data_IF_102645494978
#
_entry.id   IF_102645494978
#
_cell.length_a   1.000
_cell.length_b   1.000
_cell.length_c   1.000
_cell.angle_alpha   90.00
_cell.angle_beta   90.00
_cell.angle_gamma   90.00
#
_symmetry.space_group_name_H-M   'P 1'
#
loop_
_entity.id
_entity.type
_entity.pdbx_description
1 polymer ?
#
# COMPACT_ATOMS: atom_id res chain seq x y z
N UNK A 1 5.96 7.37 14.61
CA UNK A 1 4.89 6.06 15.54
C UNK A 1 6.08 4.78 15.30
N UNK A 2 6.19 4.19 14.17
CA UNK A 2 6.91 2.97 13.81
C UNK A 2 8.52 3.18 14.88
N UNK A 3 8.95 4.32 14.29
CA UNK A 3 10.43 4.67 14.86
C UNK A 3 10.32 4.44 16.46
N UNK A 4 9.48 5.19 17.22
CA UNK A 4 9.59 5.27 18.32
C UNK A 4 9.18 4.37 19.20
N UNK A 5 8.52 2.97 18.31
CA UNK A 5 8.32 1.47 19.18
C UNK A 5 9.83 1.09 19.08
N UNK A 6 10.46 1.12 17.55
CA UNK A 6 11.62 0.45 17.54
C UNK A 6 12.43 0.83 18.66
N UNK A 7 12.50 2.63 18.68
CA UNK A 7 13.55 2.91 19.99
C UNK A 7 13.02 2.72 21.24
N UNK A 8 12.09 2.31 21.36
CA UNK A 8 11.40 2.02 22.89
C UNK A 8 12.00 -0.01 23.06
N UNK A 9 11.50 -0.65 21.96
CA UNK A 9 11.71 -2.00 22.08
C UNK A 9 12.60 -2.74 21.74
N UNK A 10 13.21 -1.84 20.46
CA UNK A 10 14.65 -3.12 19.79
C UNK A 10 15.94 -1.93 20.64
N UNK A 11 16.39 -1.98 21.17
CA UNK A 11 17.75 -1.39 21.47
C UNK A 11 19.27 -1.58 20.61
N UNK A 12 19.68 -0.80 19.97
CA UNK A 12 20.62 -0.79 18.76
C UNK A 12 20.34 -0.52 17.35
N UNK A 13 18.67 -0.95 16.98
CA UNK A 13 18.45 -0.92 15.98
C UNK A 13 18.95 0.29 14.62
N UNK A 14 19.25 1.32 15.13
CA UNK A 14 19.73 3.08 14.39
C UNK A 14 21.13 2.17 13.96
N UNK A 15 21.71 1.94 15.39
CA UNK A 15 23.38 1.73 15.15
C UNK A 15 23.96 0.44 14.10
N UNK A 16 22.85 -0.60 14.39
CA UNK A 16 23.33 -1.88 13.30
C UNK A 16 21.96 -2.06 12.72
N UNK A 17 21.52 -1.57 11.70
CA UNK A 17 20.31 -1.89 11.02
C UNK A 17 20.15 -3.43 10.93
N UNK A 18 21.46 -3.94 9.43
CA UNK A 18 22.40 -4.61 9.13
C UNK A 18 22.01 -5.94 10.01
N UNK A 19 22.35 -6.14 11.00
CA UNK A 19 22.25 -6.93 11.85
C UNK A 19 20.89 -7.65 12.16
N UNK A 20 21.04 -9.03 11.83
CA UNK A 20 19.52 -9.55 12.13
C UNK A 20 19.43 -10.29 13.54
N UNK A 21 20.61 -9.85 14.63
CA UNK A 21 20.46 -10.13 15.71
C UNK A 21 19.76 -9.06 16.61
N UNK A 22 19.64 -7.99 16.05
CA UNK A 22 19.45 -7.06 16.51
C UNK A 22 17.75 -6.57 16.24
N UNK A 23 17.28 -7.37 14.84
CA UNK A 23 15.89 -7.72 14.89
C UNK A 23 14.73 -8.71 15.65
N UNK A 24 15.88 -9.82 16.39
CA UNK A 24 14.63 -10.53 17.03
C UNK A 24 14.12 -9.92 18.06
N UNK A 25 14.75 -8.69 18.83
CA UNK A 25 13.50 -8.11 19.45
C UNK A 25 11.92 -8.17 18.96
N UNK A 26 12.03 -7.67 17.41
CA UNK A 26 10.58 -7.94 16.96
C UNK A 26 9.87 -8.91 17.71
N UNK A 27 10.29 -9.90 17.86
CA UNK A 27 9.34 -11.15 18.40
C UNK A 27 8.75 -11.12 20.11
N UNK A 28 9.77 -10.05 20.37
CA UNK A 28 9.00 -9.37 21.92
C UNK A 28 8.12 -8.57 21.67
N UNK A 29 7.69 -8.07 20.84
CA UNK A 29 6.68 -6.42 21.34
C UNK A 29 5.27 -7.63 21.35
N UNK A 30 4.75 -7.02 22.13
CA UNK A 30 3.31 -6.88 22.39
C UNK A 30 2.59 -7.01 20.81
N UNK A 31 1.75 -7.98 20.69
CA UNK A 31 0.49 -8.05 19.62
C UNK A 31 -0.52 -6.68 19.54
N UNK A 32 -0.97 -6.36 20.79
CA UNK A 32 -2.03 -5.02 20.59
C UNK A 32 -1.02 -3.81 20.39
N UNK A 33 0.37 -3.40 20.58
CA UNK A 33 1.15 -2.62 20.54
C UNK A 33 1.42 -2.65 19.52
N UNK A 34 1.57 -3.58 18.63
CA UNK A 34 1.90 -3.57 16.89
C UNK A 34 0.40 -3.01 16.34
N UNK A 35 -0.89 -3.81 16.92
CA UNK A 35 -1.86 -3.82 16.35
C UNK A 35 -2.20 -1.94 16.40
N UNK A 36 -1.91 -1.54 17.13
CA UNK A 36 -2.35 0.08 17.41
C UNK A 36 -0.81 1.07 16.89
N UNK A 37 -0.23 0.76 16.85
CA UNK A 37 0.77 1.20 15.64
C UNK A 37 0.01 1.18 14.30
N UNK A 38 -0.07 -0.22 13.43
CA UNK A 38 -0.94 -0.37 12.29
C UNK A 38 -2.43 0.38 12.21
N UNK A 39 -3.38 0.49 13.20
CA UNK A 39 -4.19 1.20 13.07
C UNK A 39 -3.99 2.29 13.08
N UNK A 40 -3.13 2.80 13.95
CA UNK A 40 -3.02 4.67 13.65
C UNK A 40 -2.14 4.79 12.18
N UNK A 41 -1.02 3.67 11.68
CA UNK A 41 -0.57 4.18 10.48
C UNK A 41 -1.47 3.96 9.44
N UNK A 42 -2.72 3.50 9.95
CA UNK A 42 -3.73 2.98 8.23
C UNK A 42 -4.55 4.04 8.68
N UNK A 43 -5.14 4.50 9.74
CA UNK A 43 -6.14 5.85 9.63
C UNK A 43 -5.74 7.13 9.43
N UNK A 44 -4.01 7.56 9.35
CA UNK A 44 -3.65 8.54 8.61
C UNK A 44 -3.78 8.61 7.35
N UNK A 45 -3.60 7.19 6.40
CA UNK A 45 -3.62 7.07 5.38
C UNK A 45 -4.73 7.35 5.09
N UNK A 46 -5.78 7.15 5.47
CA UNK A 46 -7.39 7.41 4.93
C UNK A 46 -7.48 8.49 5.39
N UNK A 47 -7.16 9.24 6.65
CA UNK A 47 -7.03 10.64 6.59
C UNK A 47 -6.82 11.51 4.99
N UNK A 48 -5.88 10.77 4.70
CA UNK A 48 -5.09 11.37 3.41
C UNK A 48 -6.14 11.09 2.01
N UNK A 49 -6.52 10.17 2.08
CA UNK A 49 -7.38 9.81 1.06
C UNK A 49 -8.65 10.44 1.05
N UNK A 50 -9.29 10.48 1.87
CA UNK A 50 -10.96 11.45 2.43
C UNK A 50 -10.43 13.04 2.09
N UNK A 51 -9.49 13.46 2.62
CA UNK A 51 -9.13 15.24 2.48
C UNK A 51 -8.72 14.96 0.57
N UNK A 52 -8.50 14.20 -0.14
CA UNK A 52 -7.73 14.23 -1.45
C UNK A 52 -9.17 14.12 -2.41
N UNK A 53 -10.06 13.28 -1.83
CA UNK A 53 -11.01 12.42 -2.62
C UNK A 53 -12.31 12.77 -1.91
N UNK A 54 -12.78 13.42 -0.53
CA UNK A 54 -13.94 13.42 -0.12
C UNK A 54 -14.48 11.84 0.43
N UNK A 55 -13.64 11.01 0.01
CA UNK A 55 -14.08 9.68 0.58
C UNK A 55 -13.83 9.08 1.36
N UNK A 56 -14.86 9.03 2.72
CA UNK A 56 -14.64 8.37 3.78
C UNK A 56 -14.14 6.56 3.37
N UNK A 57 -13.63 5.87 3.94
CA UNK A 57 -12.90 4.35 3.92
C UNK A 57 -13.26 3.83 4.87
N UNK A 58 -13.03 3.06 5.16
CA UNK A 58 -14.02 2.22 6.54
C UNK A 58 -11.96 1.58 7.12
N UNK A 59 -12.33 1.85 8.50
CA UNK A 59 -10.76 1.82 8.96
C UNK A 59 -10.28 0.59 9.38
N UNK A 60 -11.24 0.00 9.65
CA UNK A 60 -11.25 -1.66 10.25
C UNK A 60 -11.15 -2.47 8.62
N UNK A 61 -11.49 -2.47 7.70
CA UNK A 61 -11.13 -3.12 6.55
C UNK A 61 -9.41 -2.98 6.23
N UNK A 62 -9.41 -4.12 5.47
CA UNK A 62 -7.78 -4.50 5.53
C UNK A 62 -7.43 -3.65 4.00
N UNK A 63 -6.68 -2.86 3.90
CA UNK A 63 -6.08 -2.09 3.03
C UNK A 63 -4.88 -2.49 2.10
N UNK A 64 -5.18 -2.51 1.19
CA UNK A 64 -4.25 -3.22 0.24
C UNK A 64 -3.36 -1.61 -0.72
N UNK A 65 -2.33 -1.84 -0.54
CA UNK A 65 -1.23 -0.82 -1.51
C UNK A 65 -0.79 -0.77 -2.61
N UNK A 66 -0.75 -0.35 -3.56
CA UNK A 66 0.07 -0.37 -5.00
C UNK A 66 0.26 1.78 -5.24
N UNK A 67 1.70 1.44 -5.24
CA UNK A 67 2.17 2.61 -5.46
C UNK A 67 3.10 3.00 -6.01
N UNK A 68 3.28 2.75 -7.01
CA UNK A 68 4.29 2.59 -8.35
C UNK A 68 4.33 3.54 -9.72
N UNK A 69 5.62 3.53 -10.65
CA UNK A 69 5.07 4.23 -12.14
C UNK A 69 4.37 3.07 -12.67
N UNK A 70 3.34 3.37 -13.58
CA UNK A 70 2.50 2.93 -14.23
C UNK A 70 3.65 2.07 -15.43
N UNK A 71 3.68 0.82 -15.56
CA UNK A 71 4.38 0.38 -16.37
C UNK A 71 4.20 -1.09 -17.12
N UNK A 72 3.69 -1.43 -18.24
CA UNK A 72 3.25 -3.11 -18.65
C UNK A 72 3.72 -4.16 -17.84
N UNK A 73 5.39 -3.86 -17.51
CA UNK A 73 5.99 -4.89 -16.29
C UNK A 73 5.35 -4.93 -15.46
N UNK A 74 4.96 -3.96 -14.54
CA UNK A 74 4.70 -4.15 -13.09
C UNK A 74 3.18 -4.59 -12.74
N UNK A 75 2.24 -4.77 -13.95
CA UNK A 75 0.94 -5.17 -14.20
C UNK A 75 -0.14 -4.40 -13.01
N UNK A 76 0.05 -2.91 -12.61
CA UNK A 76 -0.75 -2.53 -11.66
C UNK A 76 -2.10 -2.77 -11.95
N UNK A 77 -2.56 -3.22 -13.25
CA UNK A 77 -4.72 -3.48 -13.45
C UNK A 77 -4.38 -5.30 -13.37
N UNK A 78 -3.41 -5.85 -13.38
CA UNK A 78 -3.46 -7.39 -13.03
C UNK A 78 -4.92 -7.74 -12.10
N UNK A 79 -5.16 -7.39 -11.15
CA UNK A 79 -6.01 -7.68 -10.06
C UNK A 79 -7.27 -7.66 -10.81
N UNK A 80 -7.56 -6.87 -11.66
CA UNK A 80 -8.73 -6.29 -12.21
C UNK A 80 -9.21 -7.65 -13.83
N UNK A 81 -8.12 -8.64 -13.65
CA UNK A 81 -8.59 -9.33 -14.85
C UNK A 81 -9.79 -10.43 -14.33
N UNK A 82 -10.24 -10.25 -13.16
CA UNK A 82 -10.93 -11.33 -12.70
C UNK A 82 -12.46 -10.22 -11.28
N UNK A 83 -13.00 -9.45 -12.17
CA UNK A 83 -13.71 -8.83 -11.31
C UNK A 83 -14.65 -9.14 -10.68
N UNK A 84 -15.47 -10.96 -10.81
CA UNK A 84 -15.77 -11.24 -10.03
C UNK A 84 -15.45 -11.59 -8.71
N UNK A 85 -14.52 -12.61 -8.62
CA UNK A 85 -14.00 -12.56 -7.63
C UNK A 85 -12.87 -11.08 -6.88
N UNK A 86 -12.68 -10.16 -7.62
CA UNK A 86 -12.21 -9.50 -7.03
C UNK A 86 -13.67 -8.34 -5.96
N UNK A 87 -14.69 -8.12 -7.08
CA UNK A 87 -15.85 -7.81 -6.12
C UNK A 87 -15.84 -8.71 -4.59
N UNK A 88 -16.23 -10.26 -4.83
CA UNK A 88 -16.19 -10.72 -3.62
C UNK A 88 -15.36 -10.57 -2.15
N UNK A 89 -13.88 -10.10 -2.59
CA UNK A 89 -13.20 -10.01 -2.09
C UNK A 89 -13.33 -8.88 -1.23
N UNK A 90 -13.52 -7.69 -1.75
CA UNK A 90 -13.67 -6.58 -1.87
C UNK A 90 -14.89 -5.97 -0.28
N UNK A 91 -15.92 -6.86 -1.14
CA UNK A 91 -17.21 -6.75 -0.29
C UNK A 91 -17.72 -7.70 0.70
N UNK A 92 -16.60 -8.70 0.99
CA UNK A 92 -17.10 -10.12 1.54
C UNK A 92 -16.91 -9.49 3.18
N UNK A 93 -17.57 -10.85 4.22
CA UNK A 93 -17.34 -10.29 6.00
C UNK A 93 -16.15 -9.26 6.28
N UNK A 94 -14.94 -9.96 5.77
CA UNK A 94 -13.93 -8.91 6.32
C UNK A 94 -13.75 -7.88 5.13
N UNK A 95 -13.95 -6.90 4.93
CA UNK A 95 -13.75 -6.12 3.29
C UNK A 95 -12.83 -5.50 3.39
N UNK A 96 -12.32 -5.34 2.28
CA UNK A 96 -11.29 -4.76 1.33
C UNK A 96 -10.94 -3.46 0.88
N UNK A 97 -10.02 -2.58 1.23
CA UNK A 97 -9.78 -0.89 0.67
C UNK A 97 -8.64 -1.54 -0.38
N UNK A 98 -9.02 -0.91 -1.50
CA UNK A 98 -7.59 -0.76 -2.56
C UNK A 98 -7.09 0.61 -2.76
N UNK A 99 -6.14 0.63 -2.59
CA UNK A 99 -5.28 2.14 -2.74
C UNK A 99 -4.20 2.25 -3.78
N UNK A 100 -4.66 2.97 -5.27
CA UNK A 100 -3.73 2.50 -6.34
C UNK A 100 -2.87 4.52 -6.04
N UNK A 101 -1.71 4.88 -6.57
CA UNK A 101 -1.07 5.67 -6.45
C UNK A 101 -0.05 5.42 -7.45
N UNK A 102 0.05 6.54 -8.50
CA UNK A 102 1.29 7.02 -9.34
C UNK A 102 0.99 7.33 -10.63
N UNK A 103 2.24 7.45 -11.68
CA UNK A 103 2.19 8.28 -12.58
C UNK A 103 2.51 7.12 -13.71
N UNK A 104 1.56 7.35 -15.41
CA UNK A 104 2.30 6.65 -16.68
C UNK A 104 3.64 7.81 -16.42
N UNK A 105 4.68 7.38 -17.71
CA UNK A 105 5.42 8.27 -18.47
C UNK A 105 5.49 8.87 -19.72
N UNK A 106 4.95 10.32 -19.46
CA UNK A 106 4.47 11.02 -20.88
C UNK A 106 4.87 10.13 -22.26
N UNK A 107 5.64 9.54 -22.09
CA UNK A 107 5.48 8.46 -24.05
C UNK A 107 5.19 7.45 -23.56
N UNK A 108 5.30 6.85 -22.55
CA UNK A 108 4.45 5.15 -22.61
C UNK A 108 3.26 5.07 -22.72
N UNK A 109 2.36 5.29 -23.61
CA UNK A 109 0.80 4.70 -24.20
C UNK A 109 0.26 3.29 -23.48
N UNK A 110 1.09 2.52 -23.14
CA UNK A 110 0.76 1.25 -22.63
C UNK A 110 1.01 1.55 -21.10
N UNK A 111 2.10 2.37 -20.61
CA UNK A 111 1.70 2.91 -19.16
C UNK A 111 0.36 3.43 -18.61
N UNK A 112 0.00 5.08 -19.90
CA UNK A 112 -1.67 5.17 -19.64
C UNK A 112 -2.63 4.40 -19.44
N UNK A 113 -2.30 3.51 -20.50
CA UNK A 113 -3.62 2.48 -20.77
C UNK A 113 -4.27 1.70 -19.39
N UNK A 114 -3.08 1.40 -18.50
CA UNK A 114 -2.96 0.77 -17.26
C UNK A 114 -3.47 1.79 -16.12
N UNK A 115 -3.18 3.00 -16.10
CA UNK A 115 -3.74 4.22 -15.34
C UNK A 115 -5.08 4.37 -15.96
N UNK A 116 -5.23 4.56 -17.21
CA UNK A 116 -6.97 4.42 -17.94
C UNK A 116 -7.46 3.62 -16.83
N UNK A 117 -7.28 1.83 -17.19
CA UNK A 117 -8.15 1.14 -16.62
C UNK A 117 -8.14 1.07 -15.20
N UNK A 118 -7.09 1.49 -14.24
CA UNK A 118 -7.53 1.31 -13.05
C UNK A 118 -8.61 2.95 -12.55
N UNK A 119 -8.44 3.99 -13.41
CA UNK A 119 -9.37 4.93 -13.16
C UNK A 119 -10.54 4.41 -13.44
N UNK A 120 -10.76 3.86 -14.18
CA UNK A 120 -12.13 2.98 -14.93
C UNK A 120 -12.64 2.15 -14.13
N UNK A 121 -12.09 1.25 -13.37
CA UNK A 121 -12.67 0.63 -12.14
C UNK A 121 -12.73 1.32 -10.88
N UNK A 122 -12.06 2.26 -10.79
CA UNK A 122 -11.52 3.01 -9.48
C UNK A 122 -13.39 3.78 -9.51
N UNK A 123 -13.96 4.56 -10.69
CA UNK A 123 -15.22 5.02 -10.71
C UNK A 123 -16.09 3.95 -11.19
N UNK A 124 -16.19 2.54 -11.18
CA UNK A 124 -16.90 2.11 -11.66
C UNK A 124 -18.08 1.38 -10.74
N UNK A 125 -19.44 1.68 -10.66
CA UNK A 125 -20.71 2.02 -9.71
C UNK A 125 -20.07 0.74 -8.54
N UNK A 126 -20.08 -0.27 -8.80
CA UNK A 126 -19.35 -1.70 -7.76
C UNK A 126 -18.64 -1.41 -6.94
N UNK A 127 -17.51 -0.66 -7.60
CA UNK A 127 -15.83 -0.89 -7.33
C UNK A 127 -15.73 0.85 -6.33
N UNK A 128 -16.33 2.03 -6.74
CA UNK A 128 -16.20 2.93 -6.28
C UNK A 128 -16.25 3.21 -4.86
N UNK A 129 -16.57 2.78 -4.17
CA UNK A 129 -16.90 2.34 -2.89
C UNK A 129 -15.42 1.64 -1.94
N UNK A 130 -14.64 0.94 -2.56
CA UNK A 130 -13.21 0.07 -2.25
C UNK A 130 -12.65 0.21 -3.03
N UNK A 131 -12.29 1.11 -4.37
CA UNK A 131 -10.84 1.25 -5.28
C UNK A 131 -10.92 2.69 -5.01
N UNK A 132 -9.61 2.93 -4.62
CA UNK A 132 -9.12 4.66 -5.25
C UNK A 132 -8.51 5.04 -5.78
N UNK A 133 -8.08 5.51 -6.89
CA UNK A 133 -6.84 6.06 -7.25
C UNK A 133 -6.25 7.41 -6.74
N UNK A 134 -5.03 7.51 -6.14
CA UNK A 134 -4.57 8.91 -5.90
C UNK A 134 -3.57 9.31 -6.80
N UNK A 135 -3.99 10.13 -7.26
CA UNK A 135 -3.35 11.47 -8.11
C UNK A 135 -1.98 12.09 -7.38
N UNK A 136 -1.50 12.70 -8.30
CA UNK A 136 -0.11 13.43 -7.61
C UNK A 136 1.08 12.96 -6.21
N UNK A 137 0.99 11.16 -6.64
CA UNK A 137 2.21 11.00 -5.82
C UNK A 137 3.70 11.79 -6.06
N UNK A 138 3.75 11.80 -4.58
CA UNK A 138 5.09 12.20 -4.05
C UNK A 138 5.65 12.00 -3.02
N UNK A 139 6.36 12.02 -2.88
CA UNK A 139 7.62 11.13 -1.41
C UNK A 139 6.82 11.31 0.14
N UNK A 140 5.66 12.40 0.18
CA UNK A 140 4.86 12.17 1.50
C UNK A 140 3.87 11.33 0.99
N UNK A 141 3.29 11.32 0.15
CA UNK A 141 1.86 10.49 -0.32
C UNK A 141 2.72 9.00 -0.32
N UNK A 142 3.64 8.75 -0.83
CA UNK A 142 4.58 7.88 -1.04
C UNK A 142 5.01 6.98 0.50
N UNK A 143 5.08 7.75 1.57
CA UNK A 143 5.46 7.77 3.19
C UNK A 143 3.80 7.07 3.58
N UNK A 144 3.09 7.86 3.75
CA UNK A 144 1.64 7.60 4.09
C UNK A 144 1.27 6.08 3.51
N UNK A 145 1.23 5.54 2.14
CA UNK A 145 0.78 4.49 1.41
C UNK A 145 2.22 3.79 1.62
N UNK A 146 3.11 3.39 1.90
CA UNK A 146 3.99 2.42 2.35
C UNK A 146 3.89 1.83 4.13
N UNK A 147 3.52 3.06 4.98
CA UNK A 147 3.22 2.70 6.29
C UNK A 147 1.97 2.67 7.06
N UNK A 148 0.77 2.85 6.27
CA UNK A 148 -0.57 2.41 6.15
C UNK A 148 -1.05 1.61 5.76
N UNK A 149 -0.65 0.69 4.66
CA UNK A 149 -1.39 -0.51 3.92
C UNK A 149 -0.89 -1.40 4.63
N UNK A 150 -1.87 -2.25 4.72
CA UNK A 150 -1.88 -3.74 5.41
C UNK A 150 -1.11 -4.85 4.39
N UNK A 151 -1.46 -4.36 3.24
CA UNK A 151 -0.87 -5.89 2.47
C UNK A 151 -0.18 -4.65 0.73
N UNK A 152 1.06 -5.04 0.26
CA UNK A 152 1.47 -4.14 -0.51
C UNK A 152 1.67 -4.99 -1.93
N UNK A 153 1.27 -4.44 -2.98
CA UNK A 153 1.11 -5.34 -4.01
C UNK A 153 1.99 -4.92 -4.95
N UNK A 154 3.16 -6.25 -4.94
CA UNK A 154 4.53 -6.08 -5.96
C UNK A 154 4.54 -7.43 -6.49
N UNK A 155 3.73 -7.05 -8.06
CA UNK A 155 3.28 -8.36 -8.75
C UNK A 155 4.45 -7.82 -10.07
N UNK A 156 5.25 -7.51 -10.59
CA UNK A 156 6.02 -7.17 -12.03
C UNK A 156 6.24 -8.67 -12.24
N UNK A 157 6.45 -8.63 -13.78
CA UNK A 157 6.90 -9.76 -14.41
C UNK A 157 8.59 -10.34 -14.23
N UNK A 158 8.84 -11.20 -14.16
CA UNK A 158 10.53 -11.58 -13.61
C UNK A 158 10.65 -11.76 -15.15
N UNK A 159 12.20 -10.88 -16.00
CA UNK A 159 12.87 -10.51 -14.91
C UNK A 159 13.17 -9.46 -15.34
N UNK A 160 11.71 -8.61 -15.29
CA UNK A 160 12.00 -7.06 -15.49
C UNK A 160 11.96 -6.20 -14.17
N UNK A 161 11.92 -6.88 -13.22
CA UNK A 161 12.17 -5.77 -11.98
C UNK A 161 13.51 -6.17 -10.84
N UNK A 162 14.89 -5.00 -10.91
CA UNK A 162 15.78 -5.16 -10.69
C UNK A 162 15.75 -5.87 -9.03
N UNK A 163 15.29 -4.92 -8.43
CA UNK A 163 15.43 -5.11 -6.96
C UNK A 163 13.58 -4.68 -6.15
N UNK A 164 13.30 -3.48 -6.44
CA UNK A 164 12.42 -3.31 -6.44
C UNK A 164 12.20 -2.46 -4.79
N UNK A 165 12.92 -1.29 -4.24
CA UNK A 165 13.08 -1.01 -2.98
C UNK A 165 12.12 -0.62 -2.38
N UNK A 166 10.36 -0.03 -3.52
CA UNK A 166 9.12 0.04 -2.31
C UNK A 166 9.05 -1.23 -1.53
N UNK A 167 9.38 -2.45 -2.20
CA UNK A 167 8.97 -4.00 -1.02
C UNK A 167 10.04 -3.68 0.04
N UNK A 168 11.26 -3.37 -0.27
CA UNK A 168 12.00 -3.20 1.16
C UNK A 168 11.84 -1.69 2.15
N UNK A 169 10.72 -0.74 2.00
CA UNK A 169 10.37 -0.24 2.81
C UNK A 169 8.94 -0.21 3.25
N UNK A 170 8.05 -1.31 2.83
CA UNK A 170 6.79 -1.30 3.69
C UNK A 170 7.39 -2.44 4.68
N UNK A 171 8.49 -3.58 4.34
CA UNK A 171 8.62 -4.19 5.26
C UNK A 171 8.99 -4.11 6.75
N UNK A 172 9.82 -2.48 7.05
CA UNK A 172 9.97 -1.76 8.05
C UNK A 172 9.19 -1.23 8.69
N UNK A 173 7.57 -1.13 8.37
CA UNK A 173 6.31 -0.70 8.45
C UNK A 173 5.15 -1.65 8.97
N UNK A 174 5.70 -3.09 9.39
CA UNK A 174 4.79 -3.91 9.46
C UNK A 174 4.24 -3.96 8.38
#
# INVERSE_FOLDING_TARGET
AARALFDQEIPGWRQRPWDPAVWEGVYGIEASALWMLRSHLRMRLLEEVARRTGRELDPDALTIGFARRFAPYKRGDLIFTDPERLWMILNGEQPVNLLFAGKAHPRDDAGKKIVANVLDWATHSEFRDRVVLLEDYDIHLGGLLTSGSDVWLNNPRRPREASGTSGQKVILNG
#
